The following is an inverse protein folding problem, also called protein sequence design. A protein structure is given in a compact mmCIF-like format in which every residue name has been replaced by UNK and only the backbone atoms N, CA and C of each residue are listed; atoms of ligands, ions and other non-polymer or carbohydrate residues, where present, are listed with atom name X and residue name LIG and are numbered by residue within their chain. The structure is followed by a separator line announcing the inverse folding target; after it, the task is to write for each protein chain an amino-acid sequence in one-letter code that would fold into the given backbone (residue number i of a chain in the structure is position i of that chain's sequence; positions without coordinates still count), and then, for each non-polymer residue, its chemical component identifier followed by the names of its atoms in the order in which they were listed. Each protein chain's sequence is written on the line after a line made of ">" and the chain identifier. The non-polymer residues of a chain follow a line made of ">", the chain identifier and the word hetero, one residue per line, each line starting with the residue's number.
data_IF_617409997661
#
_entry.id   IF_617409997661
#
_cell.length_a   1.000
_cell.length_b   1.000
_cell.length_c   1.000
_cell.angle_alpha   90.00
_cell.angle_beta   90.00
_cell.angle_gamma   90.00
#
_symmetry.space_group_name_H-M   'P 1'
#
loop_
_entity.id
_entity.type
_entity.pdbx_description
1 polymer ?
#
# COMPACT_ATOMS: atom_id res chain seq x y z
N UNK A 1 -83.40 10.73 0.91
CA UNK A 1 -82.70 11.18 -0.32
C UNK A 1 -81.74 12.31 0.41
N UNK A 2 -80.27 11.88 0.61
CA UNK A 2 -79.18 12.65 1.55
C UNK A 2 -77.84 11.92 1.45
N UNK A 3 -77.00 12.51 0.00
CA UNK A 3 -75.51 12.11 -0.30
C UNK A 3 -74.95 13.07 0.90
N UNK A 4 -74.30 12.47 1.39
CA UNK A 4 -72.76 13.14 2.08
C UNK A 4 -71.42 12.89 1.55
N UNK A 5 -71.00 13.65 0.90
CA UNK A 5 -69.67 13.12 0.39
C UNK A 5 -68.62 13.27 1.20
N UNK A 6 -67.81 12.36 1.43
CA UNK A 6 -66.79 12.34 2.44
C UNK A 6 -65.70 12.73 1.72
N UNK A 7 -64.58 13.64 2.34
CA UNK A 7 -63.16 14.06 1.48
C UNK A 7 -62.18 13.25 1.52
N UNK A 8 -62.00 12.63 0.18
CA UNK A 8 -60.54 11.88 0.06
C UNK A 8 -59.34 12.69 0.10
N UNK A 9 -58.85 11.86 1.31
CA UNK A 9 -57.40 12.00 1.83
C UNK A 9 -56.34 11.07 0.78
N UNK A 10 -56.60 11.87 -0.42
CA UNK A 10 -55.09 10.78 -1.46
C UNK A 10 -54.17 11.77 -0.57
N UNK A 11 -54.04 11.37 0.38
CA UNK A 11 -52.13 11.65 0.46
C UNK A 11 -51.32 10.31 -0.46
N UNK A 12 -50.87 11.10 -1.44
CA UNK A 12 -49.75 10.45 -2.25
C UNK A 12 -48.25 10.27 -1.39
N UNK A 13 -47.60 8.56 -1.34
CA UNK A 13 -46.40 8.84 -0.21
C UNK A 13 -45.36 9.38 -0.97
N UNK A 14 -45.16 10.02 -0.55
CA UNK A 14 -43.94 11.03 -0.74
C UNK A 14 -43.04 9.82 -0.75
N UNK A 15 -41.54 10.20 -1.75
CA UNK A 15 -40.89 9.53 -2.61
C UNK A 15 -39.55 9.71 -1.59
N UNK A 16 -39.42 9.04 -0.13
CA UNK A 16 -38.48 8.99 0.92
C UNK A 16 -37.80 8.27 0.46
N UNK A 17 -37.75 7.02 0.07
CA UNK A 17 -36.54 6.58 -0.32
C UNK A 17 -35.22 6.93 -1.31
N UNK A 18 -35.68 8.08 -2.37
CA UNK A 18 -34.68 8.33 -3.25
C UNK A 18 -33.68 9.52 -2.32
N UNK A 19 -34.24 10.21 -1.69
CA UNK A 19 -33.27 11.47 -0.76
C UNK A 19 -32.50 10.62 0.16
N UNK A 20 -33.08 9.34 0.93
CA UNK A 20 -31.92 9.21 2.09
C UNK A 20 -31.11 7.48 1.11
N UNK A 21 -31.12 7.65 -0.12
CA UNK A 21 -30.36 7.13 -0.68
C UNK A 21 -29.08 7.96 -1.26
N UNK A 22 -29.34 9.11 -1.76
CA UNK A 22 -28.09 10.45 -2.01
C UNK A 22 -27.42 10.52 -0.85
N UNK A 23 -28.90 10.89 0.39
CA UNK A 23 -27.74 11.42 1.33
C UNK A 23 -26.35 10.39 1.95
N UNK A 24 -26.99 8.73 1.75
CA UNK A 24 -26.09 7.99 2.59
C UNK A 24 -24.92 7.60 1.67
N UNK A 25 -24.65 8.01 0.40
CA UNK A 25 -23.70 8.00 -0.30
C UNK A 25 -22.62 9.01 -0.18
N UNK A 26 -23.30 10.26 0.29
CA UNK A 26 -22.63 11.20 0.11
C UNK A 26 -21.60 11.44 1.42
N UNK A 27 -22.34 11.68 2.57
CA UNK A 27 -21.81 10.47 3.81
C UNK A 27 -20.48 9.51 4.32
N UNK A 28 -21.22 8.82 3.25
CA UNK A 28 -19.94 7.54 3.04
C UNK A 28 -18.71 7.66 2.03
N UNK A 29 -18.79 8.51 1.47
CA UNK A 29 -17.60 9.49 1.06
C UNK A 29 -16.71 10.73 1.39
N UNK A 30 -17.55 11.35 2.58
CA UNK A 30 -16.94 11.84 3.56
C UNK A 30 -16.04 11.17 4.84
N UNK A 31 -16.01 9.53 4.80
CA UNK A 31 -15.00 9.39 5.85
C UNK A 31 -13.87 9.27 5.95
N UNK A 32 -13.30 10.17 6.88
CA UNK A 32 -11.99 10.46 6.53
C UNK A 32 -10.99 9.04 7.14
N UNK A 33 -11.73 8.05 7.51
CA UNK A 33 -10.94 6.78 7.12
C UNK A 33 -10.60 5.75 6.12
N UNK A 34 -11.99 5.86 5.12
CA UNK A 34 -12.02 5.67 3.73
C UNK A 34 -10.48 6.14 2.73
N UNK A 35 -11.08 7.44 2.64
CA UNK A 35 -10.19 8.42 2.44
C UNK A 35 -8.38 8.07 2.78
N UNK A 36 -8.73 7.71 4.23
CA UNK A 36 -6.93 7.45 4.29
C UNK A 36 -6.53 5.71 3.87
N UNK A 37 -7.55 5.17 3.76
CA UNK A 37 -7.39 4.05 3.15
C UNK A 37 -6.97 4.03 1.68
N UNK A 38 -7.84 4.70 0.99
CA UNK A 38 -7.66 4.76 -0.28
C UNK A 38 -6.16 5.74 -0.54
N UNK A 39 -5.62 6.25 0.26
CA UNK A 39 -4.79 6.66 -0.07
C UNK A 39 -3.59 5.68 0.12
N UNK A 40 -3.51 5.11 1.57
CA UNK A 40 -2.77 3.91 1.24
C UNK A 40 -2.94 3.29 0.20
N UNK A 41 -3.60 2.49 -0.16
CA UNK A 41 -3.89 1.48 -1.33
C UNK A 41 -3.21 1.95 -2.23
N UNK A 42 -3.51 3.44 -2.85
CA UNK A 42 -2.86 4.03 -4.22
C UNK A 42 -1.67 3.89 -3.92
N UNK A 43 -0.67 4.45 -2.55
CA UNK A 43 0.61 4.49 -2.50
C UNK A 43 1.71 3.32 -2.85
N UNK A 44 0.47 2.24 -2.52
CA UNK A 44 0.98 0.81 -2.16
C UNK A 44 1.30 0.29 -3.60
N UNK A 45 0.09 0.58 -4.18
CA UNK A 45 0.53 0.18 -6.35
C UNK A 45 1.60 1.02 -6.41
N UNK A 46 1.35 2.44 -6.55
CA UNK A 46 2.57 3.15 -7.38
C UNK A 46 3.97 2.82 -6.74
N UNK A 47 4.26 2.34 -5.43
CA UNK A 47 5.51 1.64 -5.24
C UNK A 47 5.60 0.64 -5.93
N UNK A 48 4.70 -0.43 -5.94
CA UNK A 48 4.55 -1.78 -6.54
C UNK A 48 5.32 -1.75 -8.31
N UNK A 49 4.91 -1.22 -8.65
CA UNK A 49 4.58 -0.34 -10.16
C UNK A 49 5.66 0.79 -10.62
N UNK A 50 6.34 1.51 -9.99
CA UNK A 50 7.41 2.59 -10.10
C UNK A 50 8.44 1.47 -9.60
N UNK A 51 8.61 0.95 -8.80
CA UNK A 51 9.96 -0.21 -8.63
C UNK A 51 10.06 -1.03 -9.48
N UNK A 52 8.83 -1.88 -9.51
CA UNK A 52 9.01 -2.79 -10.94
C UNK A 52 9.51 -2.32 -12.32
N UNK A 53 8.93 -0.99 -12.43
CA UNK A 53 9.13 -0.32 -14.00
C UNK A 53 10.71 -0.17 -13.93
N UNK A 54 11.56 0.49 -12.91
CA UNK A 54 12.45 0.87 -12.63
C UNK A 54 13.51 -0.22 -13.14
N UNK A 55 13.41 -1.49 -12.15
CA UNK A 55 14.15 -2.49 -12.52
C UNK A 55 13.63 -3.82 -13.68
N UNK A 56 12.47 -3.51 -14.38
CA UNK A 56 12.41 -3.60 -15.68
C UNK A 56 12.87 -3.21 -16.96
N UNK A 57 13.28 -1.70 -16.56
CA UNK A 57 14.00 -0.88 -17.93
C UNK A 57 14.93 -1.04 -17.81
N UNK A 58 15.84 -1.35 -16.38
CA UNK A 58 17.50 -1.97 -16.35
C UNK A 58 17.40 -3.53 -17.01
N UNK A 59 16.81 -4.13 -16.98
CA UNK A 59 16.75 -5.74 -17.92
C UNK A 59 16.69 -5.88 -19.32
N UNK A 60 15.79 -4.17 -19.98
CA UNK A 60 15.45 -4.18 -20.92
C UNK A 60 16.92 -3.18 -21.57
N UNK A 61 16.83 -2.50 -20.81
CA UNK A 61 18.51 -1.60 -21.41
C UNK A 61 19.39 -1.40 -20.07
N UNK A 62 20.82 -1.92 -20.27
CA UNK A 62 21.47 -1.91 -19.19
C UNK A 62 22.21 -0.13 -19.85
N UNK A 63 22.35 0.31 -18.78
CA UNK A 63 22.70 1.63 -18.78
C UNK A 63 23.90 1.64 -17.70
N UNK A 64 24.95 0.96 -17.65
CA UNK A 64 25.89 1.03 -17.09
C UNK A 64 26.48 -0.24 -17.23
N UNK A 65 28.01 -0.18 -18.31
CA UNK A 65 29.30 -1.54 -17.86
C UNK A 65 29.05 -2.20 -16.98
N UNK A 66 30.09 -3.38 -16.97
CA UNK A 66 30.04 -4.30 -16.03
C UNK A 66 30.95 -3.77 -14.86
N UNK A 67 31.85 -2.45 -14.78
CA UNK A 67 32.81 -1.81 -14.00
C UNK A 67 32.38 -0.88 -13.46
N UNK A 68 30.69 -0.47 -13.78
CA UNK A 68 29.83 0.47 -12.92
C UNK A 68 29.51 1.93 -13.54
N UNK A 69 30.88 1.86 -14.74
CA UNK A 69 30.47 3.05 -15.73
C UNK A 69 29.19 3.35 -16.59
N UNK A 70 28.49 4.66 -16.42
CA UNK A 70 27.32 4.71 -16.84
C UNK A 70 27.34 5.23 -18.24
N UNK A 71 26.69 4.62 -19.20
CA UNK A 71 27.08 4.44 -20.35
C UNK A 71 25.63 5.43 -21.32
N UNK A 72 24.42 5.73 -20.53
CA UNK A 72 23.73 6.20 -20.63
C UNK A 72 23.10 7.25 -19.74
N UNK A 73 23.22 8.26 -19.46
CA UNK A 73 22.86 9.50 -18.16
C UNK A 73 21.96 9.47 -18.11
N UNK A 74 21.13 10.17 -19.51
CA UNK A 74 19.38 10.08 -19.35
C UNK A 74 18.86 9.39 -18.59
N UNK A 75 19.03 8.08 -19.44
CA UNK A 75 18.23 6.70 -18.92
C UNK A 75 18.20 6.61 -17.55
N UNK A 76 20.02 6.43 -17.61
CA UNK A 76 20.07 5.78 -16.16
C UNK A 76 19.69 6.91 -14.60
N UNK A 77 19.34 8.28 -15.20
CA UNK A 77 18.84 9.36 -14.40
C UNK A 77 17.21 9.09 -14.26
N UNK A 78 16.51 8.42 -15.42
CA UNK A 78 15.11 7.99 -15.26
C UNK A 78 15.01 6.84 -14.38
N UNK A 79 15.69 5.89 -14.55
CA UNK A 79 15.77 4.53 -13.48
C UNK A 79 15.88 4.99 -12.03
N UNK A 80 16.81 5.79 -11.72
CA UNK A 80 16.65 5.58 -10.39
C UNK A 80 16.34 6.75 -10.01
N UNK A 81 15.41 8.04 -10.76
CA UNK A 81 14.58 9.06 -10.15
C UNK A 81 13.58 8.14 -10.02
N UNK A 82 12.89 6.66 -11.27
CA UNK A 82 11.60 5.86 -10.78
C UNK A 82 11.60 5.14 -9.59
N UNK A 83 13.01 4.92 -9.30
CA UNK A 83 12.98 3.81 -8.16
C UNK A 83 13.29 4.70 -6.62
N UNK A 84 13.49 5.87 -6.69
CA UNK A 84 13.36 6.80 -5.71
C UNK A 84 11.51 7.48 -4.89
N UNK A 85 11.16 7.31 -6.41
CA UNK A 85 9.86 7.79 -6.41
C UNK A 85 8.93 6.78 -6.28
N UNK A 86 9.27 5.25 -6.32
CA UNK A 86 8.31 3.89 -5.69
C UNK A 86 9.10 3.61 -4.41
N UNK A 87 10.10 3.90 -4.31
CA UNK A 87 10.62 3.96 -2.46
C UNK A 87 9.75 4.94 -1.36
N UNK A 88 9.92 6.11 -1.95
CA UNK A 88 9.15 7.02 -1.66
C UNK A 88 7.05 6.75 -1.14
N UNK A 89 6.94 6.01 -2.07
CA UNK A 89 5.63 5.57 -2.55
C UNK A 89 5.56 4.68 -1.87
N UNK A 90 6.32 4.16 -1.29
CA UNK A 90 6.35 2.62 -0.20
C UNK A 90 6.52 3.16 1.20
N UNK A 91 7.30 4.18 1.60
CA UNK A 91 7.17 4.50 2.80
C UNK A 91 5.55 5.64 3.06
N UNK A 92 5.13 6.08 2.31
CA UNK A 92 3.62 6.72 2.39
C UNK A 92 2.87 5.66 2.51
N UNK A 93 2.95 4.45 1.96
CA UNK A 93 1.96 3.39 2.09
C UNK A 93 2.26 2.89 3.27
N UNK A 94 3.81 2.59 3.87
CA UNK A 94 4.04 1.83 5.31
C UNK A 94 3.21 2.94 6.30
N UNK A 95 3.57 4.19 6.26
CA UNK A 95 3.14 5.19 7.30
C UNK A 95 1.45 5.32 7.25
N UNK A 96 1.22 5.01 6.02
CA UNK A 96 -0.36 4.55 6.00
C UNK A 96 -0.92 3.88 7.02
N UNK A 97 -0.49 2.63 6.90
CA UNK A 97 -0.54 1.10 7.49
C UNK A 97 -0.32 1.44 9.09
N UNK A 98 -0.30 2.80 9.59
CA UNK A 98 0.69 2.62 11.02
C UNK A 98 -0.09 4.02 11.41
N UNK A 99 -0.81 4.31 10.89
CA UNK A 99 -1.36 6.16 11.76
C UNK A 99 -2.72 5.46 12.54
N UNK A 100 -3.16 6.55 13.76
CA UNK A 100 -4.33 6.66 14.24
C UNK A 100 -5.70 6.22 13.26
N UNK A 101 -5.51 6.29 11.89
CA UNK A 101 -6.09 6.06 10.64
C UNK A 101 -5.81 4.97 9.67
N UNK A 102 -5.04 3.94 10.76
CA UNK A 102 -5.08 3.12 9.81
C UNK A 102 -5.55 2.85 9.03
N UNK A 103 -5.46 1.95 7.64
CA UNK A 103 -6.19 1.07 6.67
C UNK A 103 -6.25 -0.39 7.38
N UNK A 104 -5.73 -0.71 7.89
CA UNK A 104 -5.72 -1.93 8.74
C UNK A 104 -6.36 -2.18 10.51
N UNK A 105 -6.69 -1.05 10.92
CA UNK A 105 -6.67 -0.61 12.27
C UNK A 105 -5.27 -0.36 13.25
N UNK A 106 -5.88 -0.26 14.68
CA UNK A 106 -4.57 -0.17 15.14
C UNK A 106 -3.31 -1.11 15.53
N UNK A 107 -1.84 -1.11 14.86
CA UNK A 107 -1.02 -2.65 14.94
C UNK A 107 -0.75 -2.55 16.09
N UNK A 108 -0.65 -3.86 16.66
CA UNK A 108 -0.09 -4.61 18.09
C UNK A 108 1.61 -3.94 18.32
N UNK A 109 2.00 -4.64 19.37
CA UNK A 109 3.34 -4.04 19.40
C UNK A 109 4.63 -4.67 17.83
N UNK A 110 4.43 -5.84 18.04
CA UNK A 110 4.97 -6.80 16.60
C UNK A 110 5.13 -5.85 15.38
N UNK A 111 3.64 -5.24 15.27
CA UNK A 111 2.86 -5.36 13.87
C UNK A 111 3.99 -3.70 13.92
N UNK A 112 3.77 -2.77 15.10
CA UNK A 112 4.58 -1.43 14.79
C UNK A 112 6.12 -1.56 14.99
N UNK A 113 6.92 -2.28 14.96
CA UNK A 113 8.17 -2.88 15.10
C UNK A 113 8.52 -3.07 13.95
N UNK A 114 8.02 -4.36 13.33
CA UNK A 114 7.86 -4.98 11.91
C UNK A 114 7.56 -3.47 10.60
N UNK A 115 6.36 -2.76 11.43
CA UNK A 115 6.42 -1.49 10.71
C UNK A 115 7.79 -0.19 10.48
N UNK A 116 7.89 -0.55 11.80
CA UNK A 116 9.54 0.08 12.11
C UNK A 116 10.48 -0.64 11.43
N UNK A 117 10.77 -1.13 11.24
CA UNK A 117 12.26 -2.00 10.29
C UNK A 117 11.93 -1.43 8.86
N UNK A 118 10.55 -1.71 8.53
CA UNK A 118 10.77 -1.92 7.02
C UNK A 118 10.50 -0.40 6.51
N UNK A 119 9.75 0.52 7.41
CA UNK A 119 10.35 2.15 7.01
C UNK A 119 11.65 2.37 7.03
N UNK A 120 12.31 1.84 7.87
CA UNK A 120 13.80 2.46 7.98
C UNK A 120 14.17 1.43 6.75
N UNK A 121 14.05 0.36 6.49
CA UNK A 121 14.24 -0.48 5.00
C UNK A 121 14.02 0.35 3.56
N UNK A 122 12.52 0.99 3.94
CA UNK A 122 12.51 1.93 2.47
C UNK A 122 13.28 3.10 2.53
N UNK A 123 13.59 3.34 3.49
CA UNK A 123 14.08 4.72 3.93
C UNK A 123 15.88 4.61 3.06
N UNK A 124 16.53 3.41 3.46
CA UNK A 124 17.72 2.85 3.06
C UNK A 124 17.39 2.45 1.57
N UNK A 125 16.13 2.48 0.88
CA UNK A 125 16.21 1.77 -0.22
C UNK A 125 16.19 3.56 -1.42
N UNK A 126 15.00 4.39 -0.33
CA UNK A 126 15.59 5.93 -1.11
C UNK A 126 16.75 6.40 -0.86
N UNK A 127 17.62 5.94 -0.12
CA UNK A 127 18.66 6.62 0.20
C UNK A 127 19.73 5.81 -0.93
N UNK A 128 19.81 4.62 -1.07
CA UNK A 128 20.46 4.14 -2.05
C UNK A 128 20.30 4.64 -3.55
N UNK A 129 18.95 4.94 -3.92
CA UNK A 129 18.39 5.46 -5.08
C UNK A 129 18.99 6.84 -5.18
N UNK A 130 18.60 7.94 -3.89
CA UNK A 130 19.80 9.02 -4.63
C UNK A 130 20.85 9.00 -4.42
N UNK A 131 22.01 8.27 -3.63
CA UNK A 131 23.08 8.87 -3.62
C UNK A 131 23.81 7.52 -4.61
N UNK A 132 22.87 6.78 -5.46
CA UNK A 132 23.37 6.56 -6.63
C UNK A 132 22.93 7.14 -7.63
N UNK A 133 22.40 8.22 -7.63
CA UNK A 133 22.07 8.93 -8.59
C UNK A 133 22.98 10.16 -8.50
N UNK A 134 23.15 10.73 -7.51
CA UNK A 134 24.09 11.83 -7.19
C UNK A 134 25.64 11.05 -7.65
N UNK A 135 25.66 10.25 -7.15
CA UNK A 135 27.56 9.90 -7.18
C UNK A 135 27.53 9.34 -9.22
N UNK A 136 26.66 8.74 -9.48
CA UNK A 136 26.09 8.62 -11.09
C UNK A 136 26.20 9.52 -11.57
N UNK A 137 25.56 10.96 -11.58
CA UNK A 137 26.06 12.20 -12.69
C UNK A 137 27.24 12.94 -12.00
N UNK A 138 27.68 12.87 -10.96
CA UNK A 138 28.84 13.75 -10.72
C UNK A 138 30.14 12.91 -11.18
N UNK A 139 30.79 11.43 -10.32
CA UNK A 139 31.26 10.58 -11.11
C UNK A 139 31.28 9.83 -12.08
N UNK A 140 30.61 9.78 -12.89
CA UNK A 140 30.21 8.53 -13.75
C UNK A 140 30.05 7.44 -13.82
N UNK A 141 29.76 7.18 -12.34
CA UNK A 141 29.73 5.83 -11.86
C UNK A 141 29.15 5.99 -10.42
N UNK A 142 27.90 5.22 -9.79
CA UNK A 142 27.38 4.83 -8.93
C UNK A 142 28.80 4.74 -7.44
N UNK A 143 28.48 4.79 -6.63
CA UNK A 143 29.95 4.78 -5.56
C UNK A 143 29.43 3.49 -4.67
N UNK A 144 30.52 2.31 -4.86
CA UNK A 144 30.01 0.80 -4.11
C UNK A 144 29.30 1.07 -3.22
N UNK A 145 29.36 1.79 -2.20
CA UNK A 145 28.88 1.54 -0.68
C UNK A 145 27.09 1.69 -1.02
N UNK A 146 26.75 2.06 -2.55
CA UNK A 146 25.34 2.28 -2.21
C UNK A 146 24.39 0.79 -2.39
N UNK A 147 25.57 0.08 -2.36
CA UNK A 147 24.77 -1.57 -2.88
C UNK A 147 24.64 -2.09 -1.12
N UNK A 148 25.43 -1.20 -0.49
CA UNK A 148 25.12 -1.74 1.26
C UNK A 148 23.28 -1.24 1.63
N UNK A 149 23.16 -0.28 1.11
CA UNK A 149 22.54 0.47 1.53
C UNK A 149 20.83 -0.26 0.95
N UNK A 150 20.91 -0.63 -0.28
CA UNK A 150 19.98 -1.49 -1.22
C UNK A 150 20.23 -2.73 -0.21
N UNK A 151 21.17 -3.70 -0.49
CA UNK A 151 21.61 -4.87 0.51
C UNK A 151 20.49 -5.06 2.26
N UNK A 152 20.85 -3.78 2.59
CA UNK A 152 20.94 -3.92 4.42
C UNK A 152 19.33 -3.24 3.71
N UNK A 153 18.65 -2.67 3.38
CA UNK A 153 17.14 -2.10 3.41
C UNK A 153 16.24 -3.30 2.91
N UNK A 154 17.12 -3.89 1.81
CA UNK A 154 16.31 -5.11 1.60
C UNK A 154 15.91 -6.12 3.00
N UNK A 155 17.43 -6.73 3.46
CA UNK A 155 17.22 -6.84 4.74
C UNK A 155 16.54 -6.80 5.86
N UNK A 156 16.27 -5.50 6.08
CA UNK A 156 15.49 -5.44 6.92
C UNK A 156 13.62 -5.20 6.69
N UNK A 157 13.10 -5.37 5.27
CA UNK A 157 12.20 -5.98 4.83
C UNK A 157 11.87 -7.29 5.47
N UNK A 158 12.91 -8.05 5.20
CA UNK A 158 13.02 -9.56 5.32
C UNK A 158 12.56 -9.85 6.37
N UNK A 159 13.45 -9.49 7.55
CA UNK A 159 13.53 -9.40 8.87
C UNK A 159 11.82 -8.72 9.41
N UNK A 160 11.16 -7.71 9.16
CA UNK A 160 10.06 -6.94 8.77
C UNK A 160 9.03 -8.07 8.89
N UNK A 161 8.88 -8.79 7.45
CA UNK A 161 7.81 -9.24 6.94
C UNK A 161 6.82 -10.36 7.85
N UNK A 162 7.89 -10.81 9.06
CA UNK A 162 7.00 -12.16 9.96
C UNK A 162 6.43 -10.93 11.03
N UNK A 163 7.05 -10.02 11.28
CA UNK A 163 6.05 -8.87 12.70
C UNK A 163 5.06 -8.08 12.12
N UNK A 164 5.28 -7.83 10.88
CA UNK A 164 4.52 -7.22 10.49
C UNK A 164 3.43 -7.37 9.93
N UNK A 165 3.26 -9.04 9.42
CA UNK A 165 1.98 -9.95 8.69
C UNK A 165 1.19 -10.48 10.07
N UNK A 166 2.46 -11.02 11.39
CA UNK A 166 1.30 -10.85 13.09
C UNK A 166 0.67 -9.87 13.01
N UNK A 167 0.89 -8.78 13.10
CA UNK A 167 0.69 -7.44 13.23
C UNK A 167 -0.88 -7.47 12.59
N UNK A 168 -0.33 -6.96 10.99
CA UNK A 168 -2.10 -7.03 10.07
C UNK A 168 -2.63 -7.88 10.54
N UNK A 169 -2.43 -9.34 10.77
CA UNK A 169 -3.52 -10.38 11.17
C UNK A 169 -4.57 -10.03 12.45
N UNK A 170 -3.46 -9.82 13.30
CA UNK A 170 -4.01 -9.16 14.64
C UNK A 170 -4.59 -7.81 14.75
N UNK A 171 -4.73 -7.04 13.91
CA UNK A 171 -5.46 -5.83 13.77
C UNK A 171 -6.77 -6.22 12.64
N UNK A 172 -6.83 -7.19 12.08
CA UNK A 172 -7.73 -7.98 11.74
C UNK A 172 -8.68 -6.88 10.19
N UNK A 173 -8.34 -5.81 9.92
CA UNK A 173 -8.76 -4.77 8.95
C UNK A 173 -8.18 -5.49 7.56
N UNK A 174 -7.47 -6.38 7.54
CA UNK A 174 -7.28 -6.79 6.17
C UNK A 174 -7.69 -8.37 5.88
N UNK A 175 -8.63 -9.01 6.88
CA UNK A 175 -8.93 -10.66 6.65
C UNK A 175 -7.41 -11.29 6.21
N UNK A 176 -7.41 -12.17 5.36
CA UNK A 176 -6.24 -13.03 4.92
C UNK A 176 -5.41 -12.05 4.02
N UNK A 177 -5.25 -11.03 3.87
CA UNK A 177 -4.27 -9.95 3.05
C UNK A 177 -3.32 -10.06 3.70
N UNK A 178 -2.98 -10.41 5.22
CA UNK A 178 -1.48 -10.26 6.00
C UNK A 178 -0.79 -11.06 5.32
N UNK A 179 -1.44 -11.52 4.34
CA UNK A 179 -0.10 -13.10 3.80
C UNK A 179 0.78 -11.71 3.30
N UNK A 180 0.20 -10.74 2.17
CA UNK A 180 1.06 -10.17 0.85
C UNK A 180 2.58 -10.04 1.75
N UNK A 181 2.22 -9.68 2.96
CA UNK A 181 3.73 -9.14 3.72
C UNK A 181 4.70 -10.32 4.09
N UNK A 182 4.13 -11.61 4.35
CA UNK A 182 5.03 -12.62 4.00
C UNK A 182 5.65 -12.88 2.43
N UNK A 183 4.63 -13.10 1.89
CA UNK A 183 4.80 -12.57 0.44
C UNK A 183 6.20 -12.05 -0.05
N UNK A 184 5.95 -10.53 0.31
CA UNK A 184 6.89 -9.54 0.22
C UNK A 184 8.15 -10.05 0.57
N UNK A 185 8.20 -10.86 1.55
CA UNK A 185 9.63 -11.43 2.64
C UNK A 185 9.99 -12.47 1.88
N UNK A 186 9.11 -13.18 1.62
CA UNK A 186 9.97 -14.48 0.45
C UNK A 186 10.28 -14.11 -0.99
N UNK A 187 9.93 -12.73 -1.56
CA UNK A 187 10.32 -12.72 -2.97
C UNK A 187 11.79 -11.66 -2.47
N UNK A 188 11.61 -11.11 -1.29
CA UNK A 188 13.13 -10.74 -0.97
C UNK A 188 14.12 -11.73 -0.47
N UNK A 189 13.90 -12.65 0.07
CA UNK A 189 14.63 -13.66 0.84
C UNK A 189 15.33 -14.51 -1.15
N UNK A 190 14.15 -14.56 -1.60
CA UNK A 190 15.09 -15.12 -3.05
C UNK A 190 16.27 -14.19 -3.44
N UNK A 191 15.23 -12.58 -3.42
CA UNK A 191 16.27 -11.76 -3.91
C UNK A 191 17.68 -11.49 -3.72
N UNK A 192 17.69 -11.65 -2.58
CA UNK A 192 19.11 -11.60 -1.81
C UNK A 192 20.07 -13.05 -1.44
N UNK A 193 18.94 -14.08 -1.50
CA UNK A 193 19.83 -15.64 -1.52
C UNK A 193 20.61 -16.12 -2.81
N UNK A 194 19.77 -15.43 -3.81
CA UNK A 194 20.46 -15.67 -5.24
C UNK A 194 21.33 -15.53 -5.74
N UNK A 195 22.51 -15.83 -6.37
CA UNK A 195 23.90 -15.50 -6.83
C UNK A 195 23.95 -14.63 -8.18
N UNK A 196 22.92 -14.64 -9.08
CA UNK A 196 22.81 -13.85 -9.78
C UNK A 196 21.31 -14.40 -10.64
N UNK A 197 21.23 -13.19 -11.51
CA UNK A 197 19.96 -13.11 -12.64
C UNK A 197 19.45 -14.72 -13.10
N UNK A 198 18.25 -15.22 -13.05
CA UNK A 198 16.99 -14.58 -13.12
C UNK A 198 16.75 -14.47 -11.92
N UNK A 199 16.66 -14.90 -10.89
CA UNK A 199 16.74 -15.23 -9.78
C UNK A 199 16.25 -14.13 -8.85
N UNK A 200 17.90 -13.44 -8.94
CA UNK A 200 17.65 -11.86 -8.48
C UNK A 200 16.34 -11.36 -8.29
N UNK A 201 16.30 -10.37 -9.89
CA UNK A 201 15.13 -10.03 -10.57
C UNK A 201 13.40 -10.94 -9.74
N UNK A 202 13.43 -11.85 -10.07
CA UNK A 202 11.92 -12.68 -9.76
C UNK A 202 12.09 -12.42 -8.28
N UNK A 203 12.76 -12.16 -7.62
CA UNK A 203 12.24 -11.88 -5.99
C UNK A 203 11.94 -10.66 -5.82
N UNK A 204 12.60 -9.76 -6.43
CA UNK A 204 12.34 -8.04 -6.79
C UNK A 204 10.95 -8.14 -7.05
N UNK A 205 10.63 -8.52 -8.36
CA UNK A 205 8.95 -8.90 -9.24
C UNK A 205 8.15 -9.24 -8.09
N UNK A 206 8.37 -10.62 -7.30
CA UNK A 206 7.11 -11.40 -6.17
C UNK A 206 7.16 -9.86 -5.16
N UNK A 207 8.51 -8.88 -4.44
CA UNK A 207 8.35 -7.90 -3.36
C UNK A 207 7.41 -7.20 -3.93
N UNK A 208 7.55 -6.60 -5.13
CA UNK A 208 6.72 -5.28 -5.52
C UNK A 208 5.43 -6.12 -6.03
N UNK A 209 4.94 -7.11 -6.87
CA UNK A 209 3.73 -7.57 -7.27
C UNK A 209 3.08 -8.03 -5.72
N UNK A 210 3.40 -8.15 -4.22
CA UNK A 210 3.01 -8.53 -3.00
C UNK A 210 2.50 -7.05 -2.64
N UNK A 211 3.27 -6.37 -2.84
CA UNK A 211 2.93 -4.35 -2.76
C UNK A 211 1.38 -4.00 -3.64
N UNK A 212 1.66 -4.45 -4.47
CA UNK A 212 0.62 -4.02 -5.74
C UNK A 212 -0.87 -4.62 -4.98
N UNK A 213 -0.43 -5.83 -5.00
CA UNK A 213 -1.62 -7.03 -4.33
C UNK A 213 -2.58 -6.22 -2.95
N UNK A 214 -1.48 -5.86 -2.19
CA UNK A 214 -1.96 -5.13 -1.09
C UNK A 214 -2.77 -3.87 -1.53
N UNK A 215 -2.37 -2.97 -2.08
CA UNK A 215 -2.60 -1.79 -2.51
C UNK A 215 -4.13 -1.70 -2.92
N UNK A 216 -4.28 -2.59 -4.18
CA UNK A 216 -5.02 -3.20 -4.93
C UNK A 216 -6.61 -3.24 -3.55
N UNK A 217 -5.87 -4.18 -2.86
CA UNK A 217 -6.80 -4.91 -1.45
C UNK A 217 -7.77 -3.48 -0.60
N UNK A 218 -6.00 -3.05 -0.55
CA UNK A 218 -6.79 -1.41 0.39
C UNK A 218 -7.92 -0.99 -0.73
N UNK A 219 -7.72 -1.03 -2.08
CA UNK A 219 -9.14 0.18 -2.90
C UNK A 219 -10.07 -0.20 -2.97
N UNK A 220 -10.44 -1.68 -2.84
CA UNK A 220 -11.51 -2.12 -3.09
C UNK A 220 -12.41 -2.24 -2.08
N UNK A 221 -12.07 -2.24 -0.63
CA UNK A 221 -12.83 -2.09 0.40
C UNK A 221 -13.78 -1.30 0.65
N UNK A 222 -15.12 -1.63 0.47
CA UNK A 222 -16.22 -0.68 0.30
C UNK A 222 -16.26 -0.48 1.47
N UNK A 223 -16.33 0.67 2.84
CA UNK A 223 -17.03 0.91 3.64
C UNK A 223 -18.29 0.73 3.81
N UNK A 224 -18.52 -0.95 4.66
CA UNK A 224 -19.99 -1.37 4.81
C UNK A 224 -20.79 -0.14 5.84
N UNK A 225 -21.78 0.96 5.42
CA UNK A 225 -22.24 1.38 5.98
C UNK A 225 -22.86 0.52 7.01
N UNK A 226 -22.77 1.13 8.67
CA UNK A 226 -22.52 0.72 9.81
C UNK A 226 -24.50 -0.06 9.79
N UNK A 227 -24.33 -1.25 10.74
CA UNK A 227 -25.38 -1.74 10.88
C UNK A 227 -26.40 -0.81 11.87
N UNK A 228 -26.88 -0.36 12.20
CA UNK A 228 -27.52 0.33 12.74
C UNK A 228 -27.46 -0.06 14.11
N UNK A 229 -27.41 0.10 15.73
CA UNK A 229 -27.65 -0.16 16.53
C UNK A 229 -29.35 -0.48 16.72
N UNK A 230 -29.07 -1.97 16.81
CA UNK A 230 -30.41 -2.79 17.18
C UNK A 230 -30.78 -2.03 19.00
N UNK A 231 -31.74 -0.82 18.57
CA UNK A 231 -32.36 -0.36 19.37
C UNK A 231 -33.06 -1.83 20.23
N UNK A 232 -32.55 -2.37 21.07
CA UNK A 232 -33.09 -3.47 22.12
C UNK A 232 -34.19 -2.54 22.93
N UNK A 233 -35.23 -2.29 21.88
CA UNK A 233 -36.37 -1.99 22.79
C UNK A 233 -37.24 -2.87 23.07
N UNK A 234 -37.27 -2.62 24.37
CA UNK A 234 -37.77 -3.74 25.10
C UNK A 234 -39.34 -4.66 24.73
N UNK A 235 -39.31 -6.27 25.36
CA UNK A 235 -40.47 -6.57 25.75
C UNK A 235 -40.04 -7.23 27.15
N UNK A 236 -39.77 -6.72 28.32
CA UNK A 236 -40.26 -7.08 29.32
C UNK A 236 -41.66 -7.21 29.22
N UNK A 237 -42.27 -9.08 29.12
CA UNK A 237 -43.45 -9.21 29.72
C UNK A 237 -43.20 -9.94 30.50
N UNK A 238 -44.01 -10.14 31.65
CA UNK A 238 -44.52 -10.35 32.78
C UNK A 238 -43.68 -11.24 33.41
#
# INVERSE_FOLDING_TARGET
>A
MGITLGPDDGVLPVDHASSQFAATEETAMTDPTTAARRRTGAAAVAAGFLLAASVAAELVRSVQTSDGSVTDLPAFALILTTWVAGAGALILALLGLGGSRSAAGPLPRAGRIGRGFALTGAGLLAAFGVSGLVSGVLAGAPAEWTFLLFAVGLLLFLVASVPLALGLRRAGGLGGWWVTALVAGAGVLVGLGATADPWHDLGLFVFFAAWVALGLRLLRRRSVPGSAPRSRTGARAV
#
